data_IF_889400214076
#
_entry.id   IF_889400214076
#
_cell.length_a   1.000
_cell.length_b   1.000
_cell.length_c   1.000
_cell.angle_alpha   90.00
_cell.angle_beta   90.00
_cell.angle_gamma   90.00
#
_symmetry.space_group_name_H-M   'P 1'
#
loop_
_entity.id
_entity.type
_entity.pdbx_description
1 polymer ?
#
# COMPACT_ATOMS: atom_id res chain seq x y z
N UNK A 1 -11.90 3.72 -12.10
CA UNK A 1 -10.84 2.70 -12.62
C UNK A 1 -10.28 1.72 -11.95
N UNK A 2 -11.03 1.18 -12.15
CA UNK A 2 -11.31 -0.08 -10.80
C UNK A 2 -9.99 -0.86 -10.81
N UNK A 3 -9.39 -1.20 -11.68
CA UNK A 3 -7.69 -1.99 -11.99
C UNK A 3 -6.37 -0.80 -11.10
N UNK A 4 -6.99 0.44 -11.08
CA UNK A 4 -5.82 0.97 -10.23
C UNK A 4 -6.02 1.05 -8.55
N UNK A 5 -7.64 0.82 -8.73
CA UNK A 5 -7.84 0.47 -7.11
C UNK A 5 -7.04 -0.80 -6.94
N UNK A 6 -7.28 -2.41 -7.63
CA UNK A 6 -6.50 -3.04 -6.99
C UNK A 6 -4.72 -2.89 -6.66
N UNK A 7 -4.40 -2.69 -8.01
CA UNK A 7 -3.33 -1.90 -7.99
C UNK A 7 -2.57 -1.18 -6.96
N UNK A 8 -3.00 -0.30 -6.21
CA UNK A 8 -2.85 0.26 -4.98
C UNK A 8 -2.87 -1.09 -3.96
N UNK A 9 -4.20 -1.54 -3.57
CA UNK A 9 -4.00 -2.50 -2.43
C UNK A 9 -2.78 -3.73 -2.93
N UNK A 10 -2.52 -4.28 -3.69
CA UNK A 10 -1.77 -5.09 -4.34
C UNK A 10 -0.07 -4.60 -3.80
N UNK A 11 0.04 -3.22 -4.43
CA UNK A 11 0.84 -2.84 -3.93
C UNK A 11 1.65 -2.44 -2.50
N UNK A 12 0.13 -1.82 -1.21
CA UNK A 12 0.18 -1.38 -0.23
C UNK A 12 0.45 -3.00 0.64
N UNK A 13 -0.25 -3.84 -0.18
CA UNK A 13 -0.25 -4.95 1.13
C UNK A 13 0.92 -6.39 0.94
N UNK A 14 1.61 -5.66 -0.41
CA UNK A 14 2.85 -5.82 -0.62
C UNK A 14 3.93 -5.58 0.02
N UNK A 15 4.08 -4.04 0.25
CA UNK A 15 5.03 -3.69 1.22
C UNK A 15 4.90 -3.83 2.90
N UNK A 16 3.68 -4.03 2.93
CA UNK A 16 3.25 -4.28 4.91
C UNK A 16 3.59 -5.79 4.92
N UNK A 17 3.38 -6.64 4.43
CA UNK A 17 3.36 -8.05 4.21
C UNK A 17 5.24 -8.80 4.25
N UNK A 18 6.32 -7.19 3.28
CA UNK A 18 7.04 -7.53 3.09
C UNK A 18 8.13 -6.99 3.66
N UNK A 19 7.28 -5.94 5.00
CA UNK A 19 8.17 -5.48 5.96
C UNK A 19 7.99 -6.20 7.50
N UNK A 20 6.58 -7.30 7.37
CA UNK A 20 6.86 -8.48 8.17
C UNK A 20 7.58 -8.81 8.35
N UNK A 21 7.61 -9.63 7.06
CA UNK A 21 8.75 -11.02 6.83
C UNK A 21 10.12 -10.68 6.88
N UNK A 22 10.45 -8.87 6.62
CA UNK A 22 11.39 -8.94 7.15
C UNK A 22 12.08 -8.52 8.54
N UNK A 23 11.15 -7.73 9.04
CA UNK A 23 11.08 -7.92 10.74
C UNK A 23 11.47 -9.91 11.26
N UNK A 24 10.54 -10.40 10.90
CA UNK A 24 10.84 -11.63 11.62
C UNK A 24 12.38 -12.03 10.76
N UNK A 25 13.37 -11.73 10.21
CA UNK A 25 14.02 -11.98 9.26
C UNK A 25 15.15 -11.38 10.00
N UNK A 26 15.34 -10.21 10.98
CA UNK A 26 15.60 -9.65 11.79
C UNK A 26 16.67 -8.45 10.77
N UNK A 27 15.77 -8.31 9.57
CA UNK A 27 16.10 -7.50 8.84
C UNK A 27 15.87 -5.99 8.99
N UNK A 28 15.52 -5.36 10.58
CA UNK A 28 14.85 -4.07 10.67
C UNK A 28 15.32 -2.86 10.18
N UNK A 29 16.12 -2.42 9.29
CA UNK A 29 16.83 -1.55 8.73
C UNK A 29 16.03 -1.05 7.43
N UNK A 30 15.78 -2.57 6.49
CA UNK A 30 14.99 -2.79 5.45
C UNK A 30 13.39 -3.06 5.36
N UNK A 31 13.11 -3.63 6.83
CA UNK A 31 11.85 -3.67 7.21
C UNK A 31 11.30 -2.03 7.31
N UNK A 32 11.86 -1.35 8.25
CA UNK A 32 11.35 0.29 8.31
C UNK A 32 11.64 0.66 6.68
N UNK A 33 12.25 0.48 5.95
CA UNK A 33 11.96 1.25 4.42
C UNK A 33 10.83 0.63 4.09
N UNK A 34 10.29 -0.67 4.21
CA UNK A 34 9.32 -1.21 3.52
C UNK A 34 7.98 -0.55 4.23
N UNK A 35 8.11 -0.43 5.82
CA UNK A 35 7.15 0.52 6.19
C UNK A 35 6.58 1.57 6.16
N UNK A 36 8.12 2.59 5.70
CA UNK A 36 7.57 3.82 5.35
C UNK A 36 6.89 3.93 3.46
N UNK A 37 7.85 3.07 3.14
CA UNK A 37 7.30 3.20 1.66
C UNK A 37 5.79 2.33 1.44
N UNK A 38 5.16 1.67 2.41
CA UNK A 38 3.93 1.20 2.70
C UNK A 38 3.35 2.12 3.33
N UNK A 39 3.72 3.58 4.25
CA UNK A 39 2.86 4.63 4.61
C UNK A 39 2.79 5.08 3.39
N UNK A 40 3.80 5.64 2.79
CA UNK A 40 3.34 6.65 1.72
C UNK A 40 2.85 6.10 0.84
N UNK A 41 2.45 4.39 -0.04
CA UNK A 41 1.68 4.35 -0.75
C UNK A 41 -0.05 4.43 -0.25
N UNK A 42 -0.11 3.64 0.90
CA UNK A 42 -1.21 4.49 1.67
C UNK A 42 -1.57 6.10 1.56
N UNK A 43 -0.83 6.66 1.74
CA UNK A 43 -0.94 8.21 1.75
C UNK A 43 -1.58 8.50 0.55
N UNK A 44 -1.06 8.09 -0.86
CA UNK A 44 -0.87 7.97 -2.14
C UNK A 44 -2.47 7.52 -2.73
N UNK A 45 -2.42 6.49 -1.94
CA UNK A 45 -3.71 5.86 -2.30
C UNK A 45 -4.88 6.59 -2.20
N UNK A 46 -5.24 7.13 -0.94
CA UNK A 46 -6.38 7.76 -0.17
C UNK A 46 -6.29 9.22 -0.99
N UNK A 47 -5.15 9.63 -1.50
CA UNK A 47 -5.01 11.17 -1.96
C UNK A 47 -5.37 11.20 -3.27
N UNK A 48 -4.88 9.78 -3.99
CA UNK A 48 -5.39 9.04 -5.43
C UNK A 48 -7.01 9.14 -5.14
N UNK A 49 -7.93 8.37 -4.11
CA UNK A 49 -9.51 8.49 -3.93
C UNK A 49 -9.93 10.12 -3.99
N UNK A 50 -9.68 10.95 -3.18
CA UNK A 50 -9.83 12.15 -3.25
C UNK A 50 -9.81 12.88 -4.35
N UNK A 51 -8.94 13.20 -5.61
CA UNK A 51 -8.75 13.46 -6.72
C UNK A 51 -9.81 12.97 -7.83
N UNK A 52 -10.47 11.65 -7.18
CA UNK A 52 -11.54 11.35 -8.35
C UNK A 52 -10.63 10.18 -8.76
N UNK A 53 -9.16 10.13 -9.23
CA UNK A 53 -8.30 9.17 -9.73
C UNK A 53 -8.63 7.84 -9.51
N UNK A 54 -9.13 7.39 -8.73
CA UNK A 54 -9.55 6.05 -8.41
C UNK A 54 -10.97 5.86 -7.90
N UNK A 55 -11.55 4.92 -8.18
CA UNK A 55 -13.25 4.90 -7.94
C UNK A 55 -12.84 3.35 -6.71
N UNK A 56 -13.84 3.49 -5.63
CA UNK A 56 -14.52 2.77 -4.84
C UNK A 56 -15.08 1.56 -5.40
N UNK A 57 -14.93 0.67 -5.42
CA UNK A 57 -16.15 0.04 -6.00
C UNK A 57 -17.19 0.07 -4.76
N UNK A 58 -18.62 0.75 -5.30
CA UNK A 58 -19.89 0.63 -4.48
C UNK A 58 -19.86 -0.78 -4.35
N UNK A 59 -20.52 -1.46 -3.00
CA UNK A 59 -20.78 -2.04 -2.44
C UNK A 59 -23.00 -2.15 -3.26
N UNK A 60 -22.92 -2.37 -4.26
CA UNK A 60 -24.62 -3.23 -5.00
C UNK A 60 -24.79 -4.31 -4.15
#
# INVERSE_FOLDING_TARGET
MIVLFILFILIMGSFFSGAVVLFFQKKTKLGFLMLVLGAISTFMFYYSIYQGWVTVPSQS
#
